data_IF_633739222514
#
_entry.id   IF_633739222514
#
_cell.length_a   1.000
_cell.length_b   1.000
_cell.length_c   1.000
_cell.angle_alpha   90.00
_cell.angle_beta   90.00
_cell.angle_gamma   90.00
#
_symmetry.space_group_name_H-M   'P 1'
#
loop_
_entity.id
_entity.type
_entity.pdbx_description
1 polymer ?
#
# COMPACT_ATOMS: atom_id res chain seq x y z
N UNK A 1 -22.62 10.23 22.36
CA UNK A 1 -21.97 9.10 21.83
C UNK A 1 -20.93 9.05 20.95
N UNK A 2 -19.78 8.32 21.40
CA UNK A 2 -18.61 7.85 21.07
C UNK A 2 -19.17 7.21 19.56
N UNK A 3 -19.44 7.44 18.35
CA UNK A 3 -19.27 6.97 17.05
C UNK A 3 -17.82 6.17 17.12
N UNK A 4 -18.25 5.11 17.48
CA UNK A 4 -17.29 3.80 17.14
C UNK A 4 -17.05 3.41 15.95
N UNK A 5 -15.98 4.16 14.87
CA UNK A 5 -15.78 3.85 13.82
C UNK A 5 -15.25 2.35 13.56
N UNK A 6 -16.58 1.40 13.03
CA UNK A 6 -15.63 0.17 12.95
C UNK A 6 -14.78 -0.15 11.71
N UNK A 7 -13.29 -0.97 11.88
CA UNK A 7 -13.08 -1.25 10.66
C UNK A 7 -13.63 -2.62 9.76
N UNK A 8 -13.76 -2.26 8.87
CA UNK A 8 -14.22 -3.35 7.58
C UNK A 8 -13.68 -4.33 8.02
N UNK A 9 -13.97 -5.52 7.99
CA UNK A 9 -13.26 -7.12 7.96
C UNK A 9 -12.65 -7.14 6.41
N UNK A 10 -12.05 -7.59 6.16
CA UNK A 10 -11.28 -7.79 4.87
C UNK A 10 -11.18 -9.39 4.78
N UNK A 11 -12.04 -10.03 3.57
CA UNK A 11 -11.89 -11.29 3.48
C UNK A 11 -10.55 -11.32 2.32
N UNK A 12 -9.91 -12.51 2.39
CA UNK A 12 -9.35 -13.25 1.54
C UNK A 12 -10.39 -13.68 0.22
N UNK A 13 -10.00 -13.55 -0.76
CA UNK A 13 -10.26 -14.14 -2.09
C UNK A 13 -9.98 -15.77 -2.13
N UNK A 14 -10.91 -16.15 -2.73
CA UNK A 14 -10.77 -18.10 -3.21
C UNK A 14 -10.14 -18.26 -4.17
N UNK A 15 -10.63 -16.85 -5.41
CA UNK A 15 -9.84 -16.97 -6.99
C UNK A 15 -10.02 -15.10 -7.16
N UNK A 16 -9.11 -15.15 -8.34
CA UNK A 16 -9.37 -14.06 -9.47
C UNK A 16 -9.73 -14.30 -10.47
N UNK A 17 -10.57 -13.35 -10.85
CA UNK A 17 -10.70 -13.57 -12.77
C UNK A 17 -10.97 -11.92 -12.79
N UNK A 18 -11.34 -11.51 -13.83
CA UNK A 18 -11.32 -10.17 -14.59
C UNK A 18 -12.38 -9.34 -13.97
N UNK A 19 -13.25 -9.90 -13.43
CA UNK A 19 -14.36 -9.09 -12.43
C UNK A 19 -13.86 -9.02 -11.47
N UNK A 20 -13.22 -9.86 -10.35
CA UNK A 20 -12.79 -9.33 -9.23
C UNK A 20 -11.45 -8.02 -9.90
N UNK A 21 -10.69 -8.41 -10.51
CA UNK A 21 -9.59 -7.30 -11.15
C UNK A 21 -10.41 -6.58 -11.39
N UNK A 22 -11.43 -5.86 -12.11
CA UNK A 22 -12.08 -4.10 -11.97
C UNK A 22 -13.14 -3.95 -10.80
N UNK A 23 -13.05 -5.35 -10.25
CA UNK A 23 -14.34 -4.27 -9.08
C UNK A 23 -12.89 -3.97 -8.26
N UNK A 24 -11.83 -4.73 -7.94
CA UNK A 24 -10.62 -4.22 -7.04
C UNK A 24 -9.84 -2.45 -7.26
N UNK A 25 -9.49 -2.72 -8.94
CA UNK A 25 -9.23 -1.06 -9.88
C UNK A 25 -10.24 -0.54 -9.46
N UNK A 26 -11.42 -0.51 -9.47
CA UNK A 26 -12.71 0.55 -9.58
C UNK A 26 -12.61 0.78 -8.03
N UNK A 27 -12.69 -0.26 -7.01
CA UNK A 27 -12.61 0.21 -5.92
C UNK A 27 -11.22 1.15 -5.14
N UNK A 28 -10.32 0.83 -5.48
CA UNK A 28 -8.51 1.59 -5.09
C UNK A 28 -8.24 2.18 -6.88
N UNK A 29 -8.73 3.22 -7.18
CA UNK A 29 -8.00 3.65 -8.00
C UNK A 29 -6.94 4.38 -8.16
N UNK A 30 -6.15 4.68 -9.30
CA UNK A 30 -4.56 4.94 -8.63
C UNK A 30 -4.47 6.00 -8.70
N UNK A 31 -5.54 7.06 -9.50
CA UNK A 31 -5.48 8.57 -8.94
C UNK A 31 -7.07 9.17 -8.65
N UNK A 32 -7.25 9.73 -7.49
CA UNK A 32 -8.38 10.31 -7.25
C UNK A 32 -8.92 11.20 -7.87
N UNK A 33 -10.11 11.71 -8.33
CA UNK A 33 -10.44 13.14 -8.82
C UNK A 33 -10.63 14.35 -7.89
N UNK A 34 -9.60 14.12 -6.46
CA UNK A 34 -9.81 14.94 -5.45
C UNK A 34 -8.35 15.25 -5.46
N UNK A 35 -7.43 14.48 -5.60
CA UNK A 35 -5.67 15.06 -5.54
C UNK A 35 -5.55 13.61 -5.10
N UNK A 36 -6.08 13.11 -3.96
CA UNK A 36 -5.67 11.80 -3.39
C UNK A 36 -5.08 10.92 -4.21
N UNK A 37 -3.57 10.89 -4.35
CA UNK A 37 -3.22 9.32 -5.13
C UNK A 37 -3.70 8.26 -4.32
N UNK A 38 -3.79 7.44 -4.24
CA UNK A 38 -3.71 6.02 -3.44
C UNK A 38 -2.12 5.47 -3.97
N UNK A 39 -1.26 5.80 -3.30
CA UNK A 39 -0.14 5.12 -3.62
C UNK A 39 0.27 3.91 -3.64
N UNK A 40 0.29 3.50 -4.44
CA UNK A 40 0.09 1.64 -4.79
C UNK A 40 1.02 0.83 -4.33
N UNK A 41 1.96 1.43 -3.70
CA UNK A 41 3.08 0.45 -3.43
C UNK A 41 2.87 -0.08 -1.69
N UNK A 42 2.63 -1.64 -2.08
CA UNK A 42 2.67 -2.59 -1.12
C UNK A 42 4.56 -2.86 -0.86
N UNK A 43 4.77 -1.95 0.34
CA UNK A 43 6.25 -2.37 0.71
C UNK A 43 6.36 -3.64 1.77
N UNK A 44 5.60 -4.42 1.39
CA UNK A 44 5.73 -5.61 2.43
C UNK A 44 5.11 -6.92 2.05
N UNK A 45 5.53 -8.48 2.06
CA UNK A 45 5.10 -9.04 1.81
C UNK A 45 4.65 -10.24 3.14
N UNK A 46 3.76 -10.26 2.88
CA UNK A 46 3.50 -11.47 4.46
C UNK A 46 2.77 -13.14 4.03
N UNK A 47 3.09 -13.82 4.84
CA UNK A 47 3.09 -15.02 4.65
C UNK A 47 2.18 -15.57 6.02
N UNK A 48 0.95 -15.65 5.65
CA UNK A 48 0.23 -16.25 6.50
C UNK A 48 0.65 -17.58 7.02
N UNK A 49 0.30 -17.89 8.20
CA UNK A 49 0.91 -18.99 9.16
C UNK A 49 0.08 -20.59 8.05
N UNK A 50 -1.38 -19.92 7.96
CA UNK A 50 -2.18 -21.47 7.40
C UNK A 50 -1.82 -21.52 5.97
N UNK A 51 -0.80 -20.24 5.27
CA UNK A 51 -0.44 -20.40 4.13
C UNK A 51 0.41 -21.85 3.09
N UNK A 52 1.50 -22.42 4.49
CA UNK A 52 2.23 -23.45 4.03
C UNK A 52 0.92 -24.96 4.63
N UNK A 53 0.15 -24.72 5.35
CA UNK A 53 -1.30 -26.02 5.68
C UNK A 53 -2.07 -25.67 4.06
N UNK A 54 -1.98 -24.98 3.35
CA UNK A 54 -2.62 -25.32 1.73
C UNK A 54 -2.18 -26.36 1.16
N UNK A 55 -3.27 -27.48 0.84
CA UNK A 55 -3.06 -28.50 0.36
C UNK A 55 -2.33 -29.08 -1.09
N UNK A 56 -2.29 -27.96 -1.59
CA UNK A 56 -1.74 -27.63 -2.74
C UNK A 56 -0.25 -27.09 -2.29
N UNK A 57 0.05 -26.23 -1.95
CA UNK A 57 1.46 -25.81 -1.60
C UNK A 57 2.76 -26.81 -1.01
N UNK A 58 1.72 -27.49 -0.33
CA UNK A 58 2.02 -28.96 0.56
C UNK A 58 2.96 -29.83 -0.53
N UNK A 59 1.60 -30.37 -1.62
CA UNK A 59 2.30 -31.11 -3.36
C UNK A 59 2.85 -30.48 -3.92
N UNK A 60 3.05 -28.84 -3.88
CA UNK A 60 4.38 -28.19 -4.47
C UNK A 60 5.75 -28.46 -4.18
N UNK A 61 5.85 -28.39 -2.95
CA UNK A 61 6.91 -28.69 -2.27
C UNK A 61 7.30 -29.75 -1.95
N UNK A 62 6.48 -31.09 -2.21
CA UNK A 62 6.69 -32.48 -2.07
C UNK A 62 7.09 -32.68 -3.05
N UNK A 63 7.20 -32.08 -5.10
CA UNK A 63 7.43 -32.25 -5.93
C UNK A 63 8.80 -31.72 -6.29
N UNK A 64 8.54 -30.50 -6.35
CA UNK A 64 9.90 -29.62 -6.56
C UNK A 64 10.78 -28.65 -5.38
N UNK A 65 10.61 -29.38 -4.38
CA UNK A 65 11.50 -29.10 -3.14
C UNK A 65 10.73 -27.86 -2.89
N UNK A 66 11.74 -27.13 -1.91
CA UNK A 66 11.63 -25.86 -0.91
C UNK A 66 11.99 -24.82 -1.79
N UNK A 67 12.54 -24.73 -2.98
CA UNK A 67 12.48 -23.73 -3.60
C UNK A 67 11.72 -22.91 -4.46
N UNK A 68 10.42 -23.35 -4.57
CA UNK A 68 9.45 -23.23 -4.86
C UNK A 68 8.88 -21.99 -3.98
N UNK A 69 9.35 -21.79 -3.03
CA UNK A 69 8.63 -20.93 -1.97
C UNK A 69 9.45 -19.84 -2.42
N UNK A 70 10.87 -19.63 -2.51
CA UNK A 70 11.64 -18.43 -3.06
C UNK A 70 10.81 -17.78 -4.20
N UNK A 71 10.77 -18.86 -5.04
CA UNK A 71 9.74 -18.42 -6.70
C UNK A 71 8.77 -17.24 -6.18
N UNK A 72 8.00 -17.66 -5.10
CA UNK A 72 6.37 -17.45 -5.07
C UNK A 72 6.61 -16.41 -4.23
N UNK A 73 7.51 -16.07 -3.33
CA UNK A 73 7.99 -14.64 -2.96
C UNK A 73 8.91 -13.97 -3.84
N UNK A 74 9.36 -13.88 -5.00
CA UNK A 74 9.82 -13.23 -6.03
C UNK A 74 9.34 -12.98 -6.42
N UNK A 75 8.00 -13.18 -7.02
CA UNK A 75 6.55 -13.11 -7.91
C UNK A 75 5.78 -11.92 -7.11
N UNK A 76 5.60 -12.29 -5.75
CA UNK A 76 5.40 -11.37 -4.82
C UNK A 76 5.66 -9.72 -4.32
N UNK A 77 6.65 -10.00 -4.29
CA UNK A 77 7.91 -9.23 -4.80
C UNK A 77 7.58 -7.90 -6.06
N UNK A 78 7.59 -8.86 -7.31
CA UNK A 78 7.29 -8.19 -8.56
C UNK A 78 5.95 -7.27 -8.37
N UNK A 79 4.66 -8.23 -7.73
CA UNK A 79 3.22 -7.41 -7.50
C UNK A 79 3.33 -6.46 -6.46
N UNK A 80 4.31 -6.27 -6.06
CA UNK A 80 4.39 -5.41 -5.01
C UNK A 80 4.20 -3.79 -5.59
N UNK A 81 5.21 -3.71 -6.44
CA UNK A 81 5.68 -2.27 -7.37
C UNK A 81 5.00 -2.65 -8.39
N UNK A 82 5.10 -1.80 -9.19
CA UNK A 82 3.95 -0.42 -8.90
C UNK A 82 2.60 -0.48 -8.65
N UNK A 83 2.09 -1.70 -8.93
CA UNK A 83 0.19 -1.72 -8.64
C UNK A 83 0.04 -2.55 -6.98
N UNK A 84 0.75 -2.63 -6.40
CA UNK A 84 0.70 -3.09 -4.92
C UNK A 84 0.36 -5.05 -5.01
N UNK A 85 -0.29 -5.23 -6.16
CA UNK A 85 -0.97 -6.59 -6.10
C UNK A 85 -1.14 -7.43 -7.03
N UNK A 86 -0.60 -7.12 -8.17
CA UNK A 86 -0.04 -7.80 -9.28
C UNK A 86 0.90 -6.98 -10.24
N UNK A 87 1.24 -7.89 -11.40
CA UNK A 87 2.60 -7.35 -12.33
C UNK A 87 1.97 -7.81 -13.64
N UNK A 88 2.32 -7.26 -14.46
CA UNK A 88 2.24 -7.22 -16.12
C UNK A 88 3.24 -8.69 -16.38
N UNK A 89 2.71 -9.79 -17.18
CA UNK A 89 2.90 -10.57 -17.44
C UNK A 89 2.69 -10.99 -19.23
N UNK A 90 3.18 -10.12 -19.87
CA UNK A 90 3.15 -10.39 -21.18
C UNK A 90 4.74 -10.66 -21.36
N UNK A 91 4.34 -11.48 -22.83
CA UNK A 91 5.54 -12.61 -23.46
C UNK A 91 7.23 -11.86 -22.90
N UNK A 92 7.12 -10.22 -23.08
CA UNK A 92 8.55 -9.53 -22.69
C UNK A 92 8.72 -9.52 -21.30
N UNK A 93 7.84 -8.72 -20.80
CA UNK A 93 7.44 -8.82 -19.12
C UNK A 93 7.83 -9.86 -18.55
N UNK A 94 7.12 -11.17 -19.07
CA UNK A 94 7.39 -12.50 -18.38
C UNK A 94 8.87 -12.70 -18.46
N UNK A 95 9.28 -13.01 -19.61
CA UNK A 95 10.90 -13.17 -20.01
C UNK A 95 11.64 -12.87 -19.09
N UNK A 96 11.54 -11.18 -18.90
CA UNK A 96 12.48 -10.33 -17.84
C UNK A 96 12.13 -10.95 -16.95
N UNK A 97 11.10 -11.13 -16.21
CA UNK A 97 10.75 -11.49 -14.72
C UNK A 97 11.42 -12.72 -14.24
N UNK A 98 11.41 -13.81 -15.09
CA UNK A 98 12.27 -14.98 -15.14
C UNK A 98 13.64 -14.71 -14.84
N UNK A 99 14.25 -14.37 -16.14
CA UNK A 99 15.49 -13.87 -15.90
C UNK A 99 15.74 -13.40 -14.49
N UNK A 100 14.68 -12.51 -13.98
CA UNK A 100 15.48 -11.64 -12.68
C UNK A 100 15.36 -12.95 -11.70
N UNK A 101 14.42 -13.89 -11.88
CA UNK A 101 14.06 -14.93 -10.26
C UNK A 101 15.46 -15.76 -10.59
N UNK A 102 15.31 -16.32 -11.80
CA UNK A 102 16.42 -16.73 -12.05
C UNK A 102 17.74 -16.62 -11.45
N UNK A 103 18.25 -15.46 -11.84
CA UNK A 103 19.38 -14.32 -11.35
C UNK A 103 19.98 -14.62 -10.00
N UNK A 104 18.38 -13.71 -9.45
CA UNK A 104 18.59 -13.80 -7.88
C UNK A 104 18.99 -15.00 -6.83
N UNK A 105 18.23 -15.89 -7.73
CA UNK A 105 18.25 -16.76 -6.56
C UNK A 105 18.77 -18.08 -6.94
N UNK A 106 20.04 -17.73 -7.58
CA UNK A 106 21.13 -18.51 -8.34
C UNK A 106 20.53 -20.45 -9.24
N UNK A 107 18.91 -19.85 -9.99
CA UNK A 107 18.98 -21.35 -10.60
C UNK A 107 18.38 -20.96 -11.81
N UNK A 108 18.25 -22.04 -12.86
CA UNK A 108 18.05 -21.81 -14.05
C UNK A 108 16.88 -21.16 -14.73
N UNK A 109 17.07 -20.74 -15.23
CA UNK A 109 15.46 -20.16 -16.11
C UNK A 109 14.68 -21.34 -16.58
N UNK A 110 15.08 -22.05 -16.97
CA UNK A 110 14.17 -22.88 -17.23
C UNK A 110 13.24 -23.76 -16.03
N UNK A 111 13.86 -24.03 -14.53
CA UNK A 111 13.55 -24.61 -13.40
C UNK A 111 12.30 -22.95 -12.78
N UNK A 112 12.23 -21.79 -12.71
CA UNK A 112 11.89 -20.84 -12.99
C UNK A 112 10.23 -21.00 -13.21
N UNK A 113 10.84 -20.80 -15.33
CA UNK A 113 9.52 -21.08 -15.63
C UNK A 113 8.89 -22.24 -15.52
N UNK A 114 9.31 -23.60 -15.21
CA UNK A 114 8.62 -24.74 -14.89
C UNK A 114 8.08 -24.04 -13.49
N UNK A 115 8.52 -23.72 -12.64
CA UNK A 115 7.95 -23.62 -11.49
C UNK A 115 6.81 -22.32 -11.56
N UNK A 116 6.84 -21.05 -12.36
CA UNK A 116 5.90 -20.57 -12.82
C UNK A 116 4.94 -21.59 -13.23
N UNK A 117 4.98 -22.38 -14.38
CA UNK A 117 3.81 -23.02 -14.69
C UNK A 117 2.63 -23.95 -14.08
N UNK A 118 3.58 -24.18 -12.87
CA UNK A 118 3.21 -25.28 -12.03
C UNK A 118 1.98 -24.39 -11.13
N UNK A 119 2.58 -22.86 -10.84
CA UNK A 119 2.23 -22.41 -9.79
C UNK A 119 0.67 -21.97 -10.44
N UNK A 120 0.47 -21.28 -11.65
CA UNK A 120 -0.35 -21.68 -12.44
C UNK A 120 -1.62 -22.72 -12.37
N UNK A 121 -1.12 -23.91 -12.99
CA UNK A 121 -1.72 -25.16 -13.19
C UNK A 121 -2.50 -25.44 -11.42
N UNK A 122 -1.55 -25.14 -10.54
CA UNK A 122 -2.42 -25.31 -8.51
C UNK A 122 -2.95 -24.19 -8.74
N UNK A 123 -3.22 -23.27 -9.20
CA UNK A 123 -3.90 -22.00 -8.58
C UNK A 123 -3.51 -21.61 -7.60
N UNK A 124 -1.82 -21.24 -7.73
CA UNK A 124 -1.68 -20.43 -6.54
C UNK A 124 -1.42 -18.85 -7.36
N UNK A 125 -1.14 -19.03 -8.65
CA UNK A 125 -1.01 -17.48 -9.15
C UNK A 125 -2.29 -17.88 -10.36
N UNK A 126 -2.31 -16.34 -10.62
CA UNK A 126 -4.07 -16.43 -11.70
C UNK A 126 -3.30 -15.36 -12.52
N UNK A 127 -3.66 -15.67 -13.66
CA UNK A 127 -3.32 -14.80 -15.05
C UNK A 127 -4.48 -14.63 -15.41
N UNK A 128 -4.32 -13.11 -15.53
CA UNK A 128 -5.62 -12.27 -15.73
C UNK A 128 -5.75 -11.59 -17.14
N UNK A 129 -5.99 -11.86 -18.61
CA UNK A 129 -6.29 -11.25 -19.37
C UNK A 129 -7.44 -10.39 -20.12
N UNK A 130 -7.26 -9.22 -20.19
CA UNK A 130 -8.48 -8.61 -20.69
C UNK A 130 -7.62 -7.63 -21.93
N UNK A 131 -8.57 -6.65 -22.17
CA UNK A 131 -8.30 -5.48 -23.43
C UNK A 131 -7.17 -4.51 -22.59
N UNK A 132 -6.67 -4.69 -21.27
CA UNK A 132 -5.31 -3.61 -20.91
C UNK A 132 -4.06 -4.87 -20.98
N UNK A 133 -4.14 -5.98 -21.10
CA UNK A 133 -2.83 -6.43 -21.18
C UNK A 133 -3.17 -7.92 -20.29
N UNK A 134 -2.02 -8.61 -19.94
CA UNK A 134 -2.12 -9.55 -19.59
C UNK A 134 -1.44 -9.96 -17.91
N UNK A 135 -2.03 -9.95 -17.02
CA UNK A 135 -1.47 -9.81 -15.10
C UNK A 135 -1.59 -10.94 -14.66
N UNK A 136 -0.44 -10.62 -14.33
CA UNK A 136 -0.15 -11.92 -12.99
C UNK A 136 -0.60 -11.54 -11.65
N UNK A 137 -1.54 -12.39 -10.84
CA UNK A 137 -1.79 -11.89 -9.39
C UNK A 137 -1.79 -13.21 -8.53
N UNK A 138 -1.82 -12.89 -7.35
CA UNK A 138 -2.34 -13.86 -6.01
C UNK A 138 -3.17 -13.24 -5.33
N UNK A 139 -3.92 -14.49 -4.34
CA UNK A 139 -5.06 -14.09 -3.37
C UNK A 139 -4.55 -13.17 -2.15
N UNK A 140 -3.43 -14.01 -1.71
CA UNK A 140 -2.43 -13.22 -0.41
C UNK A 140 -2.33 -11.94 -0.97
N UNK A 141 -1.51 -11.97 -2.03
CA UNK A 141 -1.02 -10.45 -2.43
C UNK A 141 -2.46 -9.68 -2.55
N UNK A 142 -3.49 -9.63 -2.83
CA UNK A 142 -4.63 -8.92 -3.19
C UNK A 142 -5.18 -8.99 -1.71
N UNK A 143 -5.16 -9.57 -0.86
CA UNK A 143 -5.38 -9.57 0.69
C UNK A 143 -4.49 -8.72 1.54
N UNK A 144 -3.35 -8.81 1.09
CA UNK A 144 -2.50 -7.62 1.66
C UNK A 144 -2.67 -6.36 1.22
N UNK A 145 -3.16 -6.32 -0.37
CA UNK A 145 -3.46 -5.07 -0.05
C UNK A 145 -4.97 -4.47 0.17
N UNK A 146 -5.96 -5.25 -0.02
CA UNK A 146 -7.08 -4.69 0.56
C UNK A 146 -7.17 -4.41 2.11
N UNK A 147 -6.44 -5.04 2.70
CA UNK A 147 -5.96 -4.90 4.06
C UNK A 147 -5.35 -3.90 4.31
N UNK A 148 -4.27 -2.89 3.77
CA UNK A 148 -3.70 -2.11 3.41
C UNK A 148 -4.72 -0.93 3.47
N UNK A 149 -5.36 -1.05 2.06
CA UNK A 149 -6.23 0.44 2.13
C UNK A 149 -7.43 0.26 3.19
N UNK A 150 -8.30 -0.84 3.65
CA UNK A 150 -8.77 -0.84 4.41
C UNK A 150 -8.62 -0.28 5.91
N UNK A 151 -7.28 0.14 6.52
CA UNK A 151 -6.15 0.40 7.66
C UNK A 151 -6.11 1.90 7.02
N UNK A 152 -5.67 2.53 5.91
CA UNK A 152 -5.57 3.47 5.58
C UNK A 152 -6.94 4.20 5.51
N UNK A 153 -7.96 3.52 5.12
CA UNK A 153 -9.29 4.22 5.04
C UNK A 153 -9.72 4.75 6.42
N UNK A 154 -9.41 3.57 7.22
CA UNK A 154 -10.38 3.90 8.77
C UNK A 154 -9.29 4.90 9.19
N UNK A 155 -7.80 5.08 9.37
CA UNK A 155 -6.90 5.92 10.24
C UNK A 155 -7.09 7.13 8.88
N UNK A 156 -7.61 7.44 8.42
CA UNK A 156 -7.93 8.91 7.99
C UNK A 156 -9.38 8.76 8.61
N UNK A 157 -10.74 8.25 8.77
CA UNK A 157 -11.91 8.73 9.32
C UNK A 157 -11.70 9.04 10.84
N UNK A 158 -10.26 8.28 10.95
CA UNK A 158 -10.31 8.43 12.91
C UNK A 158 -9.49 9.68 12.88
N UNK A 159 -8.71 10.43 11.94
CA UNK A 159 -8.12 11.42 11.90
C UNK A 159 -9.09 12.42 11.76
N UNK A 160 -9.98 12.64 10.67
CA UNK A 160 -10.81 13.57 10.54
C UNK A 160 -11.54 13.50 11.29
N UNK A 161 -12.47 13.04 12.23
CA UNK A 161 -13.00 13.01 13.70
C UNK A 161 -12.71 13.78 14.61
N UNK A 162 -11.30 13.56 15.17
CA UNK A 162 -10.43 13.76 15.62
C UNK A 162 -10.11 15.50 15.51
N UNK A 163 -9.81 15.64 14.42
CA UNK A 163 -9.70 16.84 14.18
C UNK A 163 -10.87 17.91 13.86
N UNK A 164 -12.11 17.24 13.61
CA UNK A 164 -13.77 18.04 14.01
C UNK A 164 -13.62 18.28 15.29
N UNK A 165 -13.18 16.97 16.20
CA UNK A 165 -13.48 17.45 17.68
C UNK A 165 -12.65 18.46 18.14
N UNK A 166 -11.57 18.45 17.64
CA UNK A 166 -10.34 19.33 18.26
C UNK A 166 -10.99 20.91 17.93
N UNK A 167 -11.77 21.05 16.65
CA UNK A 167 -11.93 22.59 15.74
C UNK A 167 -13.08 22.97 16.32
N UNK A 168 -14.02 22.13 16.69
CA UNK A 168 -14.93 21.74 17.91
C UNK A 168 -15.06 23.11 19.12
N UNK A 169 -14.16 22.39 19.53
CA UNK A 169 -13.63 22.60 21.57
C UNK A 169 -12.33 24.27 21.12
N UNK A 170 -12.36 24.79 19.73
CA UNK A 170 -11.49 25.76 20.03
C UNK A 170 -12.21 27.11 19.84
N UNK A 171 -13.86 26.68 19.18
CA UNK A 171 -15.25 27.41 18.70
C UNK A 171 -15.88 28.17 19.57
N UNK A 172 -15.62 26.98 21.13
CA UNK A 172 -16.44 27.38 21.77
C UNK A 172 -15.66 28.41 22.99
N UNK A 173 -14.20 29.00 22.84
CA UNK A 173 -13.90 29.96 23.84
C UNK A 173 -13.88 30.87 23.34
N UNK A 174 -14.85 31.46 22.15
CA UNK A 174 -14.86 33.42 21.84
C UNK A 174 -16.72 33.61 22.60
N UNK A 175 -16.45 33.34 23.48
CA UNK A 175 -17.32 34.51 24.22
C UNK A 175 -17.13 36.28 25.55
N UNK A 176 -16.92 36.92 24.43
CA UNK A 176 -17.22 37.84 25.70
C UNK A 176 -16.34 38.38 26.47
N UNK A 177 -15.42 39.53 25.86
CA UNK A 177 -14.96 40.87 26.14
C UNK A 177 -15.25 41.66 25.49
N UNK A 178 -15.38 42.70 26.09
CA UNK A 178 -15.73 43.76 25.51
C UNK A 178 -14.93 44.62 25.29
N UNK A 179 -14.53 45.91 24.29
CA UNK A 179 -13.18 46.43 23.55
C UNK A 179 -12.75 47.34 24.73
N UNK A 180 -11.62 47.78 25.30
CA UNK A 180 -11.26 48.18 25.89
C UNK A 180 -10.30 49.77 24.94
N UNK A 181 -11.08 50.55 25.11
CA UNK A 181 -10.69 52.01 23.94
C UNK A 181 -9.27 52.41 24.68
N UNK A 182 -8.21 52.36 24.22
CA UNK A 182 -6.93 53.24 24.69
C UNK A 182 -7.22 54.89 23.80
N UNK A 183 -7.03 55.78 24.91
CA UNK A 183 -6.77 57.10 24.12
C UNK A 183 -5.47 57.66 23.46
N UNK A 184 -5.84 58.58 22.64
CA UNK A 184 -5.06 59.43 21.36
C UNK A 184 -3.47 60.01 22.62
N UNK A 185 -2.57 59.35 21.61
CA UNK A 185 -1.06 60.61 21.85
C UNK A 185 -0.43 60.21 22.64
N UNK A 186 0.90 59.89 22.14
CA UNK A 186 1.94 60.42 22.46
C UNK A 186 3.24 59.50 21.83
N UNK A 187 4.16 59.32 21.10
CA UNK A 187 5.41 59.15 20.50
C UNK A 187 6.93 60.11 20.86
N UNK A 188 7.46 59.04 21.33
CA UNK A 188 8.90 59.40 21.22
C UNK A 188 9.48 57.87 20.80
N UNK A 189 10.45 57.45 19.93
CA UNK A 189 11.94 57.82 19.13
C UNK A 189 12.71 56.78 20.25
N UNK A 190 13.53 55.98 20.13
CA UNK A 190 14.60 56.37 19.39
C UNK A 190 15.20 54.42 19.70
N UNK A 191 16.43 54.24 18.79
CA UNK A 191 16.75 52.85 17.82
C UNK A 191 17.53 52.13 18.64
N UNK A 192 17.20 50.50 17.74
CA UNK A 192 18.33 49.48 17.38
C UNK A 192 19.24 49.04 18.45
N UNK A 193 19.24 47.33 18.97
CA UNK A 193 20.23 47.04 18.19
C UNK A 193 20.09 45.41 18.54
N UNK A 194 20.62 45.00 17.48
CA UNK A 194 21.42 43.40 17.45
C UNK A 194 20.27 42.17 17.25
N UNK A 195 20.44 41.39 16.71
CA UNK A 195 19.96 40.04 16.40
C UNK A 195 21.34 39.26 16.06
N UNK A 196 21.17 38.16 17.57
CA UNK A 196 22.19 37.27 17.11
C UNK A 196 21.32 36.06 16.04
N UNK A 197 22.01 36.27 14.96
CA UNK A 197 21.82 35.37 14.01
C UNK A 197 22.60 33.43 14.73
N UNK A 198 21.80 32.83 15.29
CA UNK A 198 22.48 31.50 15.42
C UNK A 198 21.91 30.01 14.20
N UNK A 199 21.91 30.25 13.32
CA UNK A 199 21.28 29.31 12.60
C UNK A 199 22.78 27.95 12.45
N UNK A 200 22.95 27.64 13.38
CA UNK A 200 23.57 25.85 12.94
C UNK A 200 22.78 25.41 12.42
N UNK A 201 23.46 25.04 10.83
CA UNK A 201 22.76 24.31 9.91
C UNK A 201 22.73 23.00 10.45
N UNK A 202 21.97 22.13 10.84
CA UNK A 202 22.00 20.55 11.19
C UNK A 202 22.41 19.57 10.15
N UNK A 203 22.65 19.71 8.83
CA UNK A 203 23.28 18.93 8.10
C UNK A 203 24.77 18.89 7.84
N UNK A 204 25.72 19.52 8.55
CA UNK A 204 27.14 19.26 7.95
C UNK A 204 27.65 17.71 9.20
N UNK A 205 27.38 16.89 8.57
CA UNK A 205 28.12 15.65 9.06
C UNK A 205 28.46 14.67 7.34
#
# INVERSE_FOLDING_TARGET
>A
MKNNVKKEAVQKREYIDCAVFDEVEKKYPKISKKGVAYDLGLTYVTFEKGYLETTMLRKLIKEHGAEIMAVIMFFRMEMCQPHGWYCCVDDDSLEVIIERCAFALKMEEDTVSKYYDALIEKRIFYVIENEKGKYLADTQQLFNFEMLHATRAYDRVRKNIANDEHNADEIVTETNTPPIVPLKGVAPDEPICDLPNDESDPFDW
#
